data_IF_849387042077
#
_entry.id   IF_849387042077
#
_cell.length_a   1.000
_cell.length_b   1.000
_cell.length_c   1.000
_cell.angle_alpha   90.00
_cell.angle_beta   90.00
_cell.angle_gamma   90.00
#
_symmetry.space_group_name_H-M   'P 1'
#
loop_
_entity.id
_entity.type
_entity.pdbx_description
1 polymer ?
#
# COMPACT_ATOMS: atom_id res chain seq x y z
N UNK A 1 -17.19 -7.18 -9.33
CA UNK A 1 -15.90 -6.86 -8.70
C UNK A 1 -15.38 -8.07 -7.99
N UNK A 2 -14.35 -8.48 -8.32
CA UNK A 2 -13.51 -9.17 -7.01
C UNK A 2 -13.10 -8.77 -5.61
N UNK A 3 -12.35 -7.13 -5.92
CA UNK A 3 -11.93 -6.53 -4.98
C UNK A 3 -12.33 -4.86 -5.19
N UNK A 4 -13.13 -4.49 -3.67
CA UNK A 4 -13.16 -3.37 -4.33
C UNK A 4 -11.94 -2.09 -3.70
N UNK A 5 -11.87 -0.43 -3.70
CA UNK A 5 -10.94 0.00 -3.35
C UNK A 5 -11.72 0.95 -1.90
N UNK A 6 -11.72 1.35 -0.79
CA UNK A 6 -12.56 2.03 0.16
C UNK A 6 -11.06 3.21 0.86
N UNK A 7 -11.56 4.60 0.43
CA UNK A 7 -11.07 5.65 1.35
C UNK A 7 -10.75 5.64 2.94
N UNK A 8 -9.92 5.69 3.46
CA UNK A 8 -9.82 5.50 5.36
C UNK A 8 -10.54 7.02 5.85
N UNK A 9 -10.46 7.91 4.99
CA UNK A 9 -10.66 9.38 5.42
C UNK A 9 -12.25 9.80 4.83
N UNK A 10 -13.25 8.92 5.08
CA UNK A 10 -14.49 8.91 4.54
C UNK A 10 -15.37 9.05 5.91
N UNK A 11 -16.28 9.10 5.94
CA UNK A 11 -17.20 8.97 7.13
C UNK A 11 -16.73 7.53 7.65
N UNK A 12 -17.31 7.63 9.01
CA UNK A 12 -16.90 5.51 9.31
C UNK A 12 -18.26 4.64 9.46
N UNK A 13 -18.99 5.85 9.46
CA UNK A 13 -20.88 5.25 8.99
C UNK A 13 -20.54 4.12 7.72
N UNK A 14 -20.08 5.21 6.49
CA UNK A 14 -19.81 5.04 5.14
C UNK A 14 -18.97 3.91 5.33
N UNK A 15 -17.87 3.74 5.36
CA UNK A 15 -16.88 3.17 5.41
C UNK A 15 -17.51 1.52 5.95
N UNK A 16 -17.97 1.66 7.12
CA UNK A 16 -18.73 0.40 7.49
C UNK A 16 -19.69 -0.32 6.99
N UNK A 17 -20.76 0.52 6.36
CA UNK A 17 -22.05 0.17 5.16
C UNK A 17 -21.09 -0.60 3.74
N UNK A 18 -20.29 -0.09 3.49
CA UNK A 18 -19.77 -0.27 2.20
C UNK A 18 -19.10 -1.46 2.29
N UNK A 19 -17.93 -1.57 3.58
CA UNK A 19 -17.43 -2.81 3.53
C UNK A 19 -18.47 -3.70 4.02
N UNK A 20 -19.32 -3.89 4.82
CA UNK A 20 -20.49 -4.80 4.96
C UNK A 20 -21.01 -5.41 3.25
N UNK A 21 -21.52 -4.31 3.16
CA UNK A 21 -21.73 -4.55 1.58
C UNK A 21 -20.95 -5.29 0.60
N UNK A 22 -19.48 -5.17 0.55
CA UNK A 22 -18.36 -6.11 -0.34
C UNK A 22 -18.42 -7.15 0.31
N UNK A 23 -18.36 -7.60 1.67
CA UNK A 23 -18.34 -8.91 2.39
C UNK A 23 -19.59 -9.61 1.82
N UNK A 24 -20.73 -8.83 2.14
CA UNK A 24 -22.25 -9.85 1.84
C UNK A 24 -22.06 -10.22 0.54
N UNK A 25 -21.43 -9.60 -0.41
CA UNK A 25 -21.37 -9.88 -2.01
C UNK A 25 -20.15 -10.89 -2.00
N UNK A 26 -19.21 -10.87 -1.16
CA UNK A 26 -18.34 -12.02 -1.61
C UNK A 26 -17.14 -11.17 -1.95
N UNK A 27 -17.22 -10.08 -1.70
CA UNK A 27 -15.67 -9.06 -2.87
C UNK A 27 -15.18 -8.56 -1.41
N UNK A 28 -13.66 -8.49 -1.82
CA UNK A 28 -12.40 -8.41 -0.63
C UNK A 28 -12.48 -6.68 -0.91
N UNK A 29 -11.79 -6.28 0.15
CA UNK A 29 -11.99 -4.45 0.55
C UNK A 29 -10.74 -4.27 0.92
N UNK A 30 -9.81 -3.55 -0.30
CA UNK A 30 -8.87 -2.49 0.33
C UNK A 30 -9.06 -1.26 0.53
N UNK A 31 -8.67 -1.21 2.18
CA UNK A 31 -8.87 0.36 2.54
C UNK A 31 -7.31 0.95 2.28
N UNK A 32 -7.65 1.96 1.71
CA UNK A 32 -6.51 2.54 1.19
C UNK A 32 -6.49 4.14 1.79
N UNK A 33 -5.31 4.47 1.91
CA UNK A 33 -4.94 6.00 2.33
C UNK A 33 -4.04 6.97 1.53
N UNK A 34 -3.91 7.68 1.10
CA UNK A 34 -2.94 8.54 -0.01
C UNK A 34 -2.86 10.03 0.86
N UNK A 35 -1.66 10.33 0.85
CA UNK A 35 -0.83 11.80 1.58
C UNK A 35 -0.08 12.07 0.78
N UNK A 36 -0.50 13.07 -0.69
CA UNK A 36 0.06 13.71 -1.75
C UNK A 36 1.07 14.74 -1.48
N UNK A 37 1.02 14.79 -0.46
CA UNK A 37 1.62 16.16 0.20
C UNK A 37 2.90 15.97 0.81
N UNK A 38 3.00 14.80 1.99
CA UNK A 38 4.53 14.33 2.64
C UNK A 38 4.24 13.04 2.96
N UNK A 39 5.20 12.69 3.63
CA UNK A 39 5.47 11.34 4.68
C UNK A 39 4.68 11.42 5.72
N UNK A 40 3.73 11.00 6.59
CA UNK A 40 3.89 11.32 7.79
C UNK A 40 4.59 10.79 8.85
N UNK A 41 4.92 11.03 9.84
CA UNK A 41 6.00 9.95 11.17
C UNK A 41 5.57 8.77 11.10
N UNK A 42 6.52 7.62 11.24
CA UNK A 42 6.58 6.18 11.32
C UNK A 42 5.11 5.60 12.53
N UNK A 43 4.64 6.60 13.10
CA UNK A 43 3.98 5.83 13.95
C UNK A 43 2.19 6.10 13.41
N UNK A 44 2.15 7.32 13.07
CA UNK A 44 1.18 7.43 12.21
C UNK A 44 0.51 7.00 10.90
N UNK A 45 1.76 6.40 10.10
CA UNK A 45 1.64 5.83 9.20
C UNK A 45 1.14 4.17 9.53
N UNK A 46 1.64 3.69 10.57
CA UNK A 46 1.60 2.63 11.77
C UNK A 46 -0.46 2.23 12.24
N UNK A 47 -0.55 3.40 12.49
CA UNK A 47 -2.23 3.53 13.15
C UNK A 47 -2.93 3.92 12.14
N UNK A 48 -2.75 4.50 11.08
CA UNK A 48 -3.45 4.22 10.07
C UNK A 48 -3.92 2.61 9.07
N UNK A 49 -2.55 2.01 8.92
CA UNK A 49 -2.79 0.44 8.88
C UNK A 49 -3.62 -0.10 9.49
N UNK A 50 -3.35 0.19 11.01
CA UNK A 50 -3.95 -0.70 12.15
C UNK A 50 -5.38 -0.33 12.09
N UNK A 51 -5.81 1.26 11.52
CA UNK A 51 -7.09 1.75 11.50
C UNK A 51 -8.23 0.88 10.75
N UNK A 52 -7.44 1.24 8.86
CA UNK A 52 -7.51 -0.10 8.21
C UNK A 52 -8.30 -1.16 8.76
N UNK A 53 -7.13 -1.88 9.54
CA UNK A 53 -6.97 -3.38 9.66
C UNK A 53 -8.73 -3.46 10.51
N UNK A 54 -8.86 -2.44 11.60
CA UNK A 54 -10.14 -2.70 12.65
C UNK A 54 -11.06 -2.54 11.86
N UNK A 55 -11.15 -1.57 10.75
CA UNK A 55 -12.30 -1.38 9.84
C UNK A 55 -12.72 -2.32 8.95
N UNK A 56 -12.16 -3.70 9.17
CA UNK A 56 -12.11 -4.90 8.40
C UNK A 56 -11.83 -4.77 7.00
N UNK A 57 -10.76 -3.67 6.24
CA UNK A 57 -9.86 -3.84 5.69
C UNK A 57 -9.06 -5.18 4.75
N UNK A 58 -9.73 -6.05 3.92
CA UNK A 58 -8.81 -7.60 3.66
C UNK A 58 -7.65 -7.01 3.17
N UNK A 59 -7.10 -5.89 2.47
CA UNK A 59 -5.74 -5.75 1.97
C UNK A 59 -5.44 -4.00 2.75
N UNK A 60 -4.62 -3.62 3.57
CA UNK A 60 -4.44 -2.04 4.02
C UNK A 60 -3.60 -1.55 2.81
N UNK A 61 -4.01 -1.03 2.49
CA UNK A 61 -3.15 0.17 1.21
C UNK A 61 -2.37 1.83 2.04
N UNK A 62 -1.57 2.10 1.54
CA UNK A 62 -0.76 3.71 2.47
C UNK A 62 -0.11 3.85 1.14
N UNK A 63 -0.45 5.16 0.40
CA UNK A 63 0.79 5.86 -0.14
C UNK A 63 1.39 7.15 -0.06
N UNK A 64 2.21 7.43 0.14
CA UNK A 64 2.66 8.57 0.85
C UNK A 64 3.74 9.58 -0.24
N UNK A 65 3.59 10.61 -0.16
CA UNK A 65 4.85 11.44 -0.58
C UNK A 65 6.19 11.84 -0.14
N UNK A 66 7.17 11.36 -0.76
CA UNK A 66 8.21 11.73 0.01
C UNK A 66 8.94 13.26 -0.35
N UNK A 67 9.60 13.57 0.82
CA UNK A 67 10.16 15.06 0.39
C UNK A 67 12.00 14.54 0.63
N UNK A 68 12.20 13.64 1.05
CA UNK A 68 13.82 13.01 1.58
C UNK A 68 13.91 12.25 1.21
N UNK A 69 15.16 11.24 1.01
CA UNK A 69 15.90 9.99 0.78
C UNK A 69 14.91 9.26 2.58
N UNK A 70 14.92 10.03 3.56
CA UNK A 70 14.71 9.36 5.13
C UNK A 70 13.02 9.26 5.02
N UNK A 71 12.51 10.01 4.38
CA UNK A 71 10.57 9.62 4.18
C UNK A 71 10.55 8.48 3.52
N UNK A 72 11.48 7.98 2.54
CA UNK A 72 11.32 6.47 1.99
C UNK A 72 11.21 5.67 2.93
N UNK A 73 12.99 5.16 3.73
CA UNK A 73 12.96 4.50 5.12
C UNK A 73 11.79 4.86 6.01
N UNK A 74 11.68 6.05 6.19
CA UNK A 74 9.97 6.01 7.26
C UNK A 74 9.13 4.88 6.79
N UNK A 75 8.82 4.92 5.45
CA UNK A 75 7.79 4.07 4.79
C UNK A 75 7.85 2.63 4.58
N UNK A 76 9.37 2.39 4.75
CA UNK A 76 9.55 1.27 4.77
C UNK A 76 9.41 0.26 6.12
N UNK A 77 10.22 1.20 6.64
CA UNK A 77 10.13 0.96 8.36
C UNK A 77 8.67 0.61 9.13
N UNK A 78 8.14 1.60 8.80
CA UNK A 78 6.36 1.32 8.92
C UNK A 78 6.15 0.28 8.43
N UNK A 79 5.85 -0.19 7.05
CA UNK A 79 5.74 -1.36 6.54
C UNK A 79 6.05 -2.83 6.91
N UNK A 80 7.35 -2.76 7.45
CA UNK A 80 8.11 -4.02 8.27
C UNK A 80 7.61 -4.27 9.46
N UNK A 81 7.62 -3.22 10.52
CA UNK A 81 6.98 -3.39 11.55
C UNK A 81 5.25 -3.64 11.48
N UNK A 82 4.39 -2.86 10.44
CA UNK A 82 3.29 -3.51 10.38
C UNK A 82 2.95 -4.54 10.07
N UNK A 83 3.82 -5.75 8.98
CA UNK A 83 3.95 -6.90 8.50
C UNK A 83 4.22 -7.91 9.96
N UNK A 84 5.15 -7.59 10.57
CA UNK A 84 5.65 -8.81 11.27
C UNK A 84 4.76 -8.81 12.58
N UNK A 85 4.01 -7.39 13.16
CA UNK A 85 2.45 -7.48 13.86
C UNK A 85 1.39 -7.78 12.98
N UNK A 86 1.10 -8.25 12.14
CA UNK A 86 -0.22 -8.68 11.38
C UNK A 86 -0.03 -9.49 10.60
N UNK A 87 0.57 -10.41 10.44
CA UNK A 87 1.22 -11.27 9.61
C UNK A 87 -0.15 -11.78 8.81
N UNK A 88 -1.03 -11.78 9.01
CA UNK A 88 -2.51 -12.76 8.18
C UNK A 88 -2.83 -11.45 7.04
N UNK A 89 -2.48 -10.06 7.29
CA UNK A 89 -3.23 -9.33 5.93
C UNK A 89 -2.67 -8.72 5.24
N UNK A 90 -2.26 -8.92 3.87
CA UNK A 90 -1.50 -8.17 2.96
C UNK A 90 -1.79 -6.79 3.18
N UNK A 91 -0.58 -6.28 3.09
CA UNK A 91 -0.26 -4.76 3.09
C UNK A 91 0.45 -4.22 1.26
N UNK A 92 0.08 -3.33 1.50
CA UNK A 92 0.44 -2.01 0.11
C UNK A 92 1.00 -1.22 0.76
N UNK A 93 2.01 -0.84 0.33
CA UNK A 93 2.59 0.37 1.14
C UNK A 93 3.62 0.90 0.08
N UNK A 94 3.52 2.41 -0.74
CA UNK A 94 4.08 3.12 -1.60
C UNK A 94 4.51 4.17 -0.94
N UNK A 95 5.83 4.87 -1.46
CA UNK A 95 6.27 6.20 -1.06
C UNK A 95 6.13 6.63 -2.90
N UNK A 96 5.72 7.37 -3.35
CA UNK A 96 5.00 8.26 -4.28
C UNK A 96 6.30 8.72 -4.79
N UNK A 97 6.13 9.31 -6.30
CA UNK A 97 7.30 10.00 -7.17
C UNK A 97 8.41 9.22 -7.39
N UNK A 98 9.53 9.87 -8.07
CA UNK A 98 10.77 9.40 -8.38
C UNK A 98 11.53 8.38 -7.27
N UNK A 99 11.65 9.59 -6.53
CA UNK A 99 12.61 9.59 -5.23
C UNK A 99 12.17 8.13 -4.44
N UNK A 100 10.76 7.95 -4.50
CA UNK A 100 10.21 6.47 -3.79
C UNK A 100 10.01 5.36 -4.75
N UNK A 101 10.20 5.65 -5.50
CA UNK A 101 10.43 4.13 -6.93
C UNK A 101 10.84 2.99 -6.26
N UNK A 102 11.91 3.18 -5.07
CA UNK A 102 12.61 1.52 -4.27
C UNK A 102 11.47 1.21 -3.40
N UNK A 103 10.40 1.63 -3.25
CA UNK A 103 9.45 1.21 -2.51
C UNK A 103 8.50 0.24 -3.27
N UNK A 104 8.59 0.66 -4.57
CA UNK A 104 7.41 -0.72 -5.69
C UNK A 104 8.77 -1.81 -5.47
N UNK A 105 9.64 -1.76 -5.76
CA UNK A 105 10.73 -3.04 -6.05
C UNK A 105 10.65 -3.53 -4.71
N UNK A 106 11.65 -3.00 -3.76
CA UNK A 106 12.06 -3.49 -2.81
C UNK A 106 10.81 -3.91 -1.58
N UNK A 107 9.91 -3.41 -1.83
CA UNK A 107 8.09 -3.75 -0.83
C UNK A 107 8.71 -5.12 -0.16
N UNK A 108 8.59 -6.10 -1.34
CA UNK A 108 8.52 -7.56 -0.70
C UNK A 108 9.06 -7.60 0.15
N UNK A 109 10.49 -7.19 0.68
CA UNK A 109 11.51 -7.53 2.00
C UNK A 109 11.07 -6.74 3.29
N UNK A 110 10.19 -5.93 2.67
CA UNK A 110 9.71 -5.46 4.01
C UNK A 110 8.36 -5.75 4.18
N UNK A 111 7.93 -6.38 3.62
CA UNK A 111 6.40 -6.66 4.01
C UNK A 111 5.22 -6.58 3.09
N UNK A 112 5.38 -5.28 2.12
CA UNK A 112 4.33 -4.92 0.94
C UNK A 112 3.90 -6.36 -0.02
N UNK A 113 2.78 -6.74 -0.03
CA UNK A 113 2.71 -8.09 -0.34
C UNK A 113 1.97 -7.61 -1.96
N UNK A 114 2.04 -6.40 -2.48
CA UNK A 114 0.79 -5.87 -3.60
C UNK A 114 2.18 -4.75 -3.79
N UNK A 115 2.15 -4.47 -5.19
CA UNK A 115 2.90 -3.01 -5.75
C UNK A 115 2.45 -2.70 -6.87
N UNK A 116 2.33 -1.82 -7.60
CA UNK A 116 1.73 -1.16 -8.74
C UNK A 116 2.60 -0.53 -9.81
N UNK A 117 2.04 -0.77 -10.90
CA UNK A 117 2.83 -0.60 -12.47
C UNK A 117 2.09 -0.30 -13.51
N UNK A 118 2.30 0.68 -14.14
CA UNK A 118 1.49 0.78 -15.28
C UNK A 118 1.74 0.23 -16.81
N UNK A 119 0.63 -0.15 -17.01
CA UNK A 119 0.44 -1.26 -18.02
C UNK A 119 0.74 -0.37 -20.09
N UNK A 120 -0.03 0.74 -20.34
CA UNK A 120 0.23 1.52 -21.28
C UNK A 120 0.92 3.10 -20.60
N UNK A 121 -0.10 3.83 -19.99
CA UNK A 121 0.47 5.45 -19.56
C UNK A 121 0.72 5.22 -17.89
N UNK A 122 1.56 6.02 -17.62
CA UNK A 122 1.92 6.33 -15.73
C UNK A 122 0.44 7.02 -15.82
N UNK A 123 0.57 6.66 -14.42
CA UNK A 123 -1.15 7.16 -13.67
C UNK A 123 -0.45 8.08 -12.38
N UNK A 124 0.65 8.01 -11.70
CA UNK A 124 1.10 8.68 -11.51
C UNK A 124 2.64 8.67 -11.32
N UNK A 125 3.04 9.78 -10.61
CA UNK A 125 4.56 9.98 -10.53
C UNK A 125 5.28 8.86 -9.75
N UNK A 126 6.49 8.52 -10.56
CA UNK A 126 7.80 7.60 -10.27
C UNK A 126 6.73 6.04 -10.55
N UNK A 127 5.86 5.76 -10.99
CA UNK A 127 5.38 4.64 -11.85
C UNK A 127 6.50 3.70 -12.94
N UNK A 128 6.23 2.37 -12.46
CA UNK A 128 7.81 1.68 -13.25
C UNK A 128 6.85 0.89 -14.12
N UNK A 129 7.37 0.58 -15.70
CA UNK A 129 6.21 -0.09 -16.22
C UNK A 129 5.75 -1.56 -15.66
N UNK A 130 5.19 -2.46 -15.67
CA UNK A 130 4.49 -3.62 -15.98
C UNK A 130 5.36 -4.76 -16.14
N UNK A 131 5.70 -4.13 -17.63
CA UNK A 131 7.32 -5.26 -18.54
C UNK A 131 8.34 -5.17 -17.37
N UNK A 132 8.90 -3.86 -17.18
CA UNK A 132 10.29 -3.82 -16.49
C UNK A 132 9.99 -4.00 -14.81
N UNK A 133 8.78 -3.62 -14.32
CA UNK A 133 9.09 -4.13 -12.99
C UNK A 133 9.09 -5.67 -12.78
N UNK A 134 8.51 -6.13 -13.72
CA UNK A 134 8.15 -7.83 -13.38
C UNK A 134 9.89 -8.74 -13.94
N UNK A 135 10.78 -7.84 -14.44
CA UNK A 135 11.78 -8.18 -14.87
C UNK A 135 12.46 -7.74 -13.62
N UNK A 136 12.40 -7.03 -12.88
CA UNK A 136 13.06 -6.61 -11.55
C UNK A 136 12.64 -7.77 -10.33
N UNK A 137 10.95 -7.83 -10.10
CA UNK A 137 11.03 -8.52 -9.51
C UNK A 137 10.89 -10.30 -9.83
N UNK A 138 11.67 -10.59 -10.97
CA UNK A 138 11.69 -11.66 -10.86
C UNK A 138 13.51 -12.11 -10.33
N UNK A 139 14.48 -11.27 -10.85
CA UNK A 139 15.93 -10.53 -10.43
C UNK A 139 16.28 -11.02 -8.48
N UNK A 140 15.26 -10.01 -8.32
CA UNK A 140 15.12 -9.78 -7.27
C UNK A 140 14.48 -10.79 -6.13
N UNK A 141 13.25 -11.58 -6.39
CA UNK A 141 12.53 -13.06 -5.35
C UNK A 141 12.27 -13.72 -6.11
N UNK A 142 12.82 -14.08 -7.39
CA UNK A 142 13.15 -15.55 -8.25
C UNK A 142 14.35 -16.22 -8.13
N UNK A 143 15.38 -15.78 -7.48
CA UNK A 143 16.30 -16.84 -7.27
C UNK A 143 16.50 -18.00 -6.26
N UNK A 144 15.25 -18.73 -6.48
CA UNK A 144 14.67 -19.82 -5.72
C UNK A 144 15.53 -21.06 -6.82
#
# INVERSE_FOLDING_TARGET
ASIVDIELFNDETEIRTLIDAAHKNSVAVIISNHDFDKTPPKEEIISRLQRASELGGDILKIAVMPTCAKDVITLLDATRIMKEKHKNRPITAISMGKQGAISRLAGGLFGSDITFAYAKKASAPGQISSEELRKIMLLLYDNS
#
